data_IF_602983742016
#
_entry.id   IF_602983742016
#
_cell.length_a   1.000
_cell.length_b   1.000
_cell.length_c   1.000
_cell.angle_alpha   90.00
_cell.angle_beta   90.00
_cell.angle_gamma   90.00
#
_symmetry.space_group_name_H-M   'P 1'
#
loop_
_entity.id
_entity.type
_entity.pdbx_description
1 polymer ?
#
# COMPACT_ATOMS: atom_id res chain seq x y z
N UNK A 1 -7.05 70.39 12.85
CA UNK A 1 -7.08 70.92 11.17
C UNK A 1 -6.80 70.25 10.14
N UNK A 2 -8.09 70.21 9.49
CA UNK A 2 -8.30 70.85 8.23
C UNK A 2 -7.66 71.20 7.08
N UNK A 3 -7.93 70.45 5.76
CA UNK A 3 -8.84 70.25 4.52
C UNK A 3 -8.43 69.47 3.46
N UNK A 4 -8.36 68.64 3.24
CA UNK A 4 -9.85 68.13 1.87
C UNK A 4 -9.33 69.15 0.16
N UNK A 5 -9.20 68.43 -0.41
CA UNK A 5 -9.63 68.44 -2.00
C UNK A 5 -9.68 67.34 -2.29
N UNK A 6 -10.92 66.32 -2.94
CA UNK A 6 -12.09 66.49 -3.96
C UNK A 6 -11.07 66.80 -5.22
N UNK A 7 -11.64 65.87 -6.20
CA UNK A 7 -12.16 65.99 -7.70
C UNK A 7 -12.93 64.94 -7.77
N UNK A 8 -14.11 64.88 -8.29
CA UNK A 8 -15.18 63.73 -9.06
C UNK A 8 -15.50 64.21 -10.04
N UNK A 9 -15.42 63.10 -10.95
CA UNK A 9 -16.22 62.71 -12.11
C UNK A 9 -17.01 61.26 -12.31
N UNK A 10 -17.99 60.66 -11.39
CA UNK A 10 -19.04 61.20 -12.50
C UNK A 10 -19.34 59.45 -13.35
N UNK A 11 -19.73 58.50 -13.01
CA UNK A 11 -21.04 57.91 -13.28
C UNK A 11 -21.28 57.69 -14.71
N UNK A 12 -21.38 56.11 -14.98
CA UNK A 12 -22.56 55.47 -15.60
C UNK A 12 -22.64 54.05 -15.15
N UNK A 13 -24.21 54.10 -14.30
CA UNK A 13 -24.78 52.72 -13.74
C UNK A 13 -25.10 52.35 -15.93
N UNK A 14 -24.91 50.58 -15.80
CA UNK A 14 -25.18 49.75 -16.45
C UNK A 14 -25.43 48.55 -16.10
N UNK A 15 -26.75 48.46 -15.17
CA UNK A 15 -27.19 46.79 -15.02
C UNK A 15 -27.67 46.38 -16.50
N UNK A 16 -28.12 44.86 -16.90
CA UNK A 16 -28.09 44.01 -17.73
C UNK A 16 -27.12 43.70 -18.81
N UNK A 17 -26.61 42.59 -18.79
CA UNK A 17 -27.63 41.49 -19.14
C UNK A 17 -27.13 39.89 -18.92
N UNK A 18 -27.84 39.29 -18.19
CA UNK A 18 -27.44 38.08 -18.51
C UNK A 18 -27.64 37.47 -19.54
N UNK A 19 -26.81 37.13 -20.51
CA UNK A 19 -27.36 36.86 -21.84
C UNK A 19 -26.47 35.26 -21.71
N UNK A 20 -27.14 33.90 -21.83
CA UNK A 20 -26.45 32.72 -22.20
C UNK A 20 -25.54 32.93 -22.78
N UNK A 21 -24.13 32.58 -22.85
CA UNK A 21 -23.68 31.91 -23.90
C UNK A 21 -22.76 30.47 -23.62
N UNK A 22 -23.59 29.74 -24.47
CA UNK A 22 -23.39 28.08 -24.59
C UNK A 22 -22.04 28.27 -25.81
N UNK A 23 -21.53 28.29 -25.05
CA UNK A 23 -20.03 28.03 -25.82
C UNK A 23 -19.24 26.80 -25.47
N UNK A 24 -19.27 25.68 -26.25
CA UNK A 24 -18.23 24.49 -26.11
C UNK A 24 -16.92 25.28 -25.52
N UNK A 25 -16.85 24.74 -24.31
CA UNK A 25 -15.27 24.88 -23.25
C UNK A 25 -14.32 24.20 -24.04
N UNK A 26 -13.23 24.66 -24.92
CA UNK A 26 -12.11 24.36 -25.64
C UNK A 26 -11.64 23.09 -24.90
N UNK A 27 -11.46 21.72 -25.58
CA UNK A 27 -11.08 20.52 -25.26
C UNK A 27 -9.90 20.86 -24.33
N UNK A 28 -10.16 20.10 -23.16
CA UNK A 28 -9.04 20.13 -21.83
C UNK A 28 -8.01 19.72 -22.22
N UNK A 29 -6.81 19.97 -22.23
CA UNK A 29 -5.54 20.05 -22.63
C UNK A 29 -5.29 18.28 -22.75
N UNK A 30 -4.36 17.72 -23.20
CA UNK A 30 -4.34 15.97 -23.46
C UNK A 30 -3.79 16.10 -21.96
N UNK A 31 -3.97 15.13 -21.32
CA UNK A 31 -3.42 14.91 -20.22
C UNK A 31 -1.66 14.55 -20.06
N UNK A 32 -0.89 15.31 -19.08
CA UNK A 32 0.69 14.94 -19.55
C UNK A 32 0.75 13.35 -19.25
N UNK A 33 1.68 13.17 -20.31
CA UNK A 33 2.02 11.97 -19.60
C UNK A 33 2.31 11.15 -18.99
N UNK A 34 2.11 9.94 -18.11
CA UNK A 34 2.56 10.08 -16.87
C UNK A 34 3.99 9.87 -16.99
N UNK A 35 4.18 10.27 -15.36
CA UNK A 35 5.50 10.50 -14.92
C UNK A 35 6.06 8.79 -15.10
N UNK A 36 7.16 8.61 -15.52
CA UNK A 36 7.91 7.14 -16.35
C UNK A 36 7.89 5.89 -15.02
N UNK A 37 8.09 7.21 -13.77
CA UNK A 37 8.17 5.64 -12.79
C UNK A 37 6.30 5.75 -11.90
N UNK A 38 5.52 6.50 -12.38
CA UNK A 38 3.91 5.89 -11.43
C UNK A 38 3.48 4.71 -11.73
N UNK A 39 2.85 3.83 -10.53
CA UNK A 39 2.44 3.02 -10.80
C UNK A 39 1.41 2.93 -11.60
N UNK A 40 1.23 1.82 -12.52
CA UNK A 40 0.44 1.19 -13.50
C UNK A 40 -0.94 0.74 -13.39
N UNK A 41 -0.41 -0.14 -12.10
CA UNK A 41 -2.06 -0.96 -11.39
C UNK A 41 -2.85 -0.33 -10.25
N UNK A 42 -3.59 -0.75 -10.27
CA UNK A 42 -4.56 -0.33 -9.38
C UNK A 42 -4.10 -0.61 -7.89
N UNK A 43 -3.85 -1.45 -7.34
CA UNK A 43 -2.68 -1.85 -6.09
C UNK A 43 -1.53 -0.97 -5.66
N UNK A 44 -0.96 -1.02 -7.10
CA UNK A 44 0.13 0.25 -7.28
C UNK A 44 -0.12 1.50 -6.31
N UNK A 45 -1.46 1.65 -7.73
CA UNK A 45 -1.82 3.33 -7.57
C UNK A 45 -2.12 3.28 -5.74
N UNK A 46 -2.74 2.38 -5.03
CA UNK A 46 -3.62 2.48 -3.74
C UNK A 46 -2.32 2.49 -3.01
N UNK A 47 -1.04 1.81 -2.76
CA UNK A 47 0.10 1.92 -2.06
C UNK A 47 0.59 2.80 -2.36
N UNK A 48 0.80 3.48 -3.49
CA UNK A 48 1.15 5.23 -3.84
C UNK A 48 0.51 6.13 -3.09
N UNK A 49 -0.99 6.38 -3.13
CA UNK A 49 -1.44 7.24 -2.54
C UNK A 49 -1.49 7.16 -0.93
N UNK A 50 -0.92 5.91 -0.07
CA UNK A 50 -0.82 5.88 1.31
C UNK A 50 0.68 6.06 1.91
N UNK A 51 1.38 5.94 0.44
CA UNK A 51 2.76 6.61 0.80
C UNK A 51 3.07 8.19 0.46
N UNK A 52 2.10 8.69 -0.12
CA UNK A 52 2.06 10.30 0.24
C UNK A 52 1.82 10.58 1.47
N UNK A 53 1.08 10.52 2.40
CA UNK A 53 0.70 10.79 3.40
C UNK A 53 2.04 10.44 4.28
N UNK A 54 2.71 8.63 3.92
CA UNK A 54 3.32 8.59 4.86
C UNK A 54 4.82 8.92 5.05
N UNK A 55 5.35 9.64 4.00
CA UNK A 55 5.95 10.59 3.43
C UNK A 55 5.72 12.14 4.25
N UNK A 56 4.60 12.72 4.04
CA UNK A 56 3.92 13.98 4.96
C UNK A 56 4.14 13.29 6.47
N UNK A 57 3.72 12.30 7.06
CA UNK A 57 3.91 12.37 8.13
C UNK A 57 5.56 11.70 8.69
N UNK A 58 6.46 11.10 7.97
CA UNK A 58 7.76 10.99 8.56
C UNK A 58 8.60 12.57 7.99
N UNK A 59 7.90 13.45 7.08
CA UNK A 59 8.79 14.88 7.41
C UNK A 59 8.66 15.32 8.41
N UNK A 60 7.25 14.96 9.17
CA UNK A 60 6.49 16.28 10.49
C UNK A 60 6.64 15.21 11.61
N UNK A 61 7.31 14.07 11.74
CA UNK A 61 7.14 13.55 12.79
C UNK A 61 8.37 13.24 13.51
N UNK A 62 8.75 12.86 14.76
CA UNK A 62 9.81 12.85 15.43
C UNK A 62 10.38 11.04 14.63
N UNK A 63 11.78 11.00 14.38
CA UNK A 63 12.32 9.65 14.51
C UNK A 63 12.39 9.37 15.30
N UNK A 64 11.93 7.87 15.34
CA UNK A 64 11.88 7.07 16.39
C UNK A 64 13.42 6.09 16.96
N UNK A 65 14.03 6.00 18.53
CA UNK A 65 14.94 5.22 18.46
C UNK A 65 14.81 4.21 19.49
N UNK A 66 15.82 3.34 19.65
CA UNK A 66 15.56 2.24 20.91
C UNK A 66 14.18 1.30 21.04
N UNK A 67 13.67 1.06 21.66
CA UNK A 67 12.85 -0.18 22.29
C UNK A 67 11.50 -0.18 21.31
N UNK A 68 11.10 1.07 20.90
CA UNK A 68 9.96 1.49 20.05
C UNK A 68 10.15 1.87 18.73
N UNK A 69 11.60 1.79 18.36
CA UNK A 69 12.31 2.28 17.25
C UNK A 69 12.93 1.23 16.14
N UNK A 70 13.73 1.12 15.01
CA UNK A 70 14.19 0.48 14.54
C UNK A 70 13.83 0.43 13.07
N UNK A 71 14.88 0.14 11.87
CA UNK A 71 14.39 0.05 10.63
C UNK A 71 15.06 -1.59 9.74
N UNK A 72 14.29 -1.85 8.95
CA UNK A 72 14.13 -3.23 8.65
C UNK A 72 14.62 -3.08 7.24
N UNK A 73 15.62 -3.40 7.20
CA UNK A 73 16.46 -3.74 6.06
C UNK A 73 16.91 -5.00 5.37
N UNK A 74 16.15 -5.71 4.38
CA UNK A 74 16.58 -6.81 4.16
C UNK A 74 16.44 -7.94 5.40
N UNK A 75 15.64 -7.62 6.13
CA UNK A 75 15.42 -8.54 7.41
C UNK A 75 16.14 -8.53 7.89
N UNK A 76 17.20 -7.74 8.22
CA UNK A 76 18.02 -6.94 9.48
C UNK A 76 17.21 -5.79 10.01
N UNK A 77 17.02 -6.05 10.91
CA UNK A 77 16.38 -4.77 12.22
C UNK A 77 17.36 -4.17 12.55
N UNK A 78 17.95 -2.97 11.89
CA UNK A 78 18.77 -2.01 12.25
C UNK A 78 18.10 -0.81 13.58
N UNK A 79 19.20 -0.16 14.97
CA UNK A 79 18.38 0.59 15.19
C UNK A 79 17.71 0.35 16.42
N UNK A 80 16.73 -0.98 16.28
CA UNK A 80 16.63 -1.55 17.50
C UNK A 80 17.12 -1.69 18.71
N UNK A 81 17.21 -1.63 19.86
CA UNK A 81 17.77 -1.45 21.18
C UNK A 81 17.60 -1.66 21.98
N UNK A 82 17.40 -2.19 23.36
CA UNK A 82 16.52 -2.34 24.85
C UNK A 82 16.68 -1.28 25.69
N UNK A 83 17.08 0.21 24.89
CA UNK A 83 17.70 1.24 25.53
C UNK A 83 15.97 1.45 25.56
N UNK A 84 15.79 3.17 26.55
CA UNK A 84 13.90 3.70 26.61
C UNK A 84 13.71 4.38 25.14
N UNK A 85 12.83 4.58 24.90
CA UNK A 85 12.66 5.47 23.91
C UNK A 85 13.01 6.52 23.36
N UNK A 86 14.18 7.03 22.48
CA UNK A 86 14.32 8.35 22.25
C UNK A 86 13.82 8.72 20.91
N UNK A 87 13.76 10.11 20.59
CA UNK A 87 13.31 10.72 19.43
C UNK A 87 14.40 11.65 19.38
N UNK A 88 14.52 12.20 17.99
CA UNK A 88 15.04 13.21 17.02
C UNK A 88 13.46 13.35 16.22
N UNK A 89 13.60 15.21 16.65
CA UNK A 89 12.57 15.93 16.19
C UNK A 89 12.70 16.21 15.13
N UNK A 90 12.13 17.38 14.30
CA UNK A 90 12.22 17.80 12.94
C UNK A 90 13.31 19.19 13.02
N UNK A 91 13.37 19.74 13.95
CA UNK A 91 14.21 20.51 14.50
C UNK A 91 15.74 19.97 14.89
N UNK A 92 15.84 18.97 15.29
CA UNK A 92 16.98 18.74 15.29
C UNK A 92 17.54 18.46 17.22
N UNK A 93 16.32 18.68 18.01
CA UNK A 93 16.46 18.41 19.33
C UNK A 93 16.70 16.43 19.79
N UNK A 94 16.99 16.34 20.11
CA UNK A 94 17.03 14.80 20.83
C UNK A 94 16.61 15.04 22.28
N UNK A 95 15.32 13.90 22.47
CA UNK A 95 14.88 13.42 23.20
C UNK A 95 14.70 11.91 24.10
N UNK A 96 15.05 11.56 25.30
CA UNK A 96 14.68 10.55 25.60
C UNK A 96 13.33 10.53 26.89
N UNK A 97 12.91 9.79 26.40
CA UNK A 97 11.66 9.48 26.94
C UNK A 97 10.54 11.04 27.15
N UNK A 98 10.78 11.50 26.20
CA UNK A 98 9.99 12.82 25.72
C UNK A 98 11.15 14.22 26.77
N UNK A 99 11.87 13.98 27.07
CA UNK A 99 12.68 15.14 28.22
C UNK A 99 13.88 15.71 26.48
N UNK A 100 14.26 16.90 26.65
CA UNK A 100 15.08 17.34 26.18
C UNK A 100 16.63 17.22 26.82
N UNK A 101 17.52 16.28 25.83
CA UNK A 101 19.14 16.21 26.26
C UNK A 101 19.39 17.66 25.76
N UNK A 102 20.55 18.29 26.77
CA UNK A 102 21.24 19.09 26.17
C UNK A 102 22.31 19.33 25.02
N UNK A 103 21.76 19.71 23.91
CA UNK A 103 23.11 19.70 23.00
C UNK A 103 23.13 21.49 22.28
N UNK A 104 24.50 21.44 21.86
CA UNK A 104 25.24 22.26 20.79
C UNK A 104 24.84 22.25 19.40
N UNK A 105 25.43 23.34 19.00
CA UNK A 105 25.10 23.68 17.51
C UNK A 105 25.10 22.54 16.44
N UNK A 106 26.47 21.85 16.52
CA UNK A 106 27.58 20.91 16.16
C UNK A 106 26.62 19.53 16.17
N UNK A 107 26.07 18.83 17.45
CA UNK A 107 25.68 18.26 17.51
C UNK A 107 23.98 18.44 16.77
N UNK A 108 23.70 19.32 17.25
CA UNK A 108 22.28 19.37 16.34
C UNK A 108 22.43 19.06 14.77
N UNK A 109 23.31 19.56 13.85
CA UNK A 109 23.99 19.14 13.30
C UNK A 109 23.68 17.72 12.79
N UNK A 110 24.77 17.59 13.34
CA UNK A 110 24.76 16.03 13.39
C UNK A 110 23.47 14.79 13.31
N UNK A 111 22.15 15.44 14.67
CA UNK A 111 21.34 15.06 14.43
C UNK A 111 20.26 14.94 13.40
N UNK A 112 20.25 16.19 12.65
CA UNK A 112 19.48 16.78 11.58
C UNK A 112 20.36 15.71 10.21
N UNK A 113 21.49 15.48 10.39
CA UNK A 113 22.22 14.81 9.16
C UNK A 113 21.68 13.16 9.36
N UNK A 114 22.08 12.65 10.47
CA UNK A 114 20.99 11.79 10.23
C UNK A 114 19.68 11.06 10.26
N UNK A 115 18.94 12.23 10.95
CA UNK A 115 17.56 12.46 10.24
C UNK A 115 17.34 12.45 8.92
N UNK A 116 18.07 13.36 8.34
CA UNK A 116 18.43 12.94 6.85
C UNK A 116 18.17 11.85 6.29
N UNK A 117 19.72 10.93 6.23
CA UNK A 117 19.53 9.83 5.87
C UNK A 117 18.65 8.56 6.25
N UNK A 118 18.84 8.88 7.40
CA UNK A 118 17.08 7.55 7.50
C UNK A 118 16.11 7.78 7.21
N UNK A 119 15.67 9.10 6.44
CA UNK A 119 14.36 9.83 5.72
C UNK A 119 14.39 9.03 4.59
N UNK A 120 15.96 9.37 3.98
CA UNK A 120 15.93 9.00 2.44
C UNK A 120 15.87 7.22 2.25
N UNK A 121 16.15 6.60 3.11
CA UNK A 121 16.46 5.06 3.61
C UNK A 121 14.75 4.82 3.56
N UNK A 122 14.03 5.46 4.33
CA UNK A 122 12.53 4.86 4.32
C UNK A 122 11.81 5.35 3.03
N UNK A 123 12.54 6.59 2.02
CA UNK A 123 11.70 7.14 0.91
C UNK A 123 12.34 5.94 0.45
N UNK A 124 13.37 5.67 -0.10
CA UNK A 124 13.63 4.34 -1.19
C UNK A 124 13.13 3.00 -1.21
N UNK A 125 12.96 2.55 0.42
CA UNK A 125 12.29 1.50 0.96
C UNK A 125 10.39 1.82 0.61
N UNK A 126 10.04 2.78 0.53
CA UNK A 126 8.82 3.26 0.49
C UNK A 126 8.21 3.19 -1.55
N UNK A 127 9.26 3.77 -1.89
CA UNK A 127 9.14 3.81 -3.39
C UNK A 127 9.29 2.56 -4.03
N UNK A 128 10.15 1.87 -3.31
CA UNK A 128 10.61 0.18 -3.97
C UNK A 128 9.26 -0.63 -3.47
N UNK A 129 8.45 -0.44 -2.48
CA UNK A 129 7.38 -1.02 -1.49
C UNK A 129 6.16 -0.97 -2.86
N UNK A 130 5.91 0.30 -3.58
CA UNK A 130 5.37 0.65 -4.95
C UNK A 130 5.23 0.04 -5.97
N UNK A 131 6.64 -0.13 -5.96
CA UNK A 131 7.11 -1.04 -7.28
C UNK A 131 7.05 -2.63 -7.16
N UNK A 132 6.85 -3.06 -6.09
CA UNK A 132 6.87 -4.38 -5.45
C UNK A 132 5.21 -4.74 -5.59
N UNK A 133 4.36 -4.07 -5.37
CA UNK A 133 2.76 -3.72 -5.51
C UNK A 133 2.44 -3.79 -6.74
N UNK A 134 3.27 -2.69 -7.43
CA UNK A 134 2.75 -2.86 -9.27
C UNK A 134 2.39 -4.17 -10.09
N UNK A 135 4.33 -4.74 -9.35
CA UNK A 135 4.69 -5.96 -10.15
C UNK A 135 3.60 -6.70 -9.80
N UNK A 136 3.18 -7.14 -8.54
CA UNK A 136 2.03 -8.16 -8.08
C UNK A 136 0.77 -8.06 -8.65
N UNK A 137 0.38 -6.48 -8.89
CA UNK A 137 -0.51 -6.17 -9.37
C UNK A 137 -0.64 -7.26 -11.70
N UNK A 138 0.99 -6.52 -11.65
CA UNK A 138 0.90 -7.19 -13.07
C UNK A 138 0.77 -8.86 -13.43
N UNK A 139 1.45 -9.17 -12.36
CA UNK A 139 1.40 -10.74 -11.98
C UNK A 139 0.22 -10.94 -11.96
N UNK A 140 -0.90 -11.08 -11.23
CA UNK A 140 -2.43 -10.93 -11.17
C UNK A 140 -3.09 -10.46 -12.36
N UNK A 141 -2.44 -9.44 -13.01
CA UNK A 141 -3.80 -9.39 -13.98
C UNK A 141 -3.42 -10.38 -15.34
N UNK A 142 -2.09 -10.77 -15.49
CA UNK A 142 -1.42 -11.44 -16.50
C UNK A 142 -1.87 -12.87 -16.24
N UNK A 143 -1.48 -13.42 -15.42
CA UNK A 143 -2.25 -14.45 -14.65
C UNK A 143 -3.53 -15.14 -15.43
N UNK A 144 -4.20 -13.86 -14.54
CA UNK A 144 -5.66 -14.02 -15.34
C UNK A 144 -5.83 -14.19 -16.77
N UNK A 145 -4.91 -13.29 -17.34
CA UNK A 145 -4.34 -13.42 -19.49
C UNK A 145 -4.23 -14.25 -19.86
N UNK A 146 -3.14 -14.89 -19.07
CA UNK A 146 -2.22 -16.36 -19.58
C UNK A 146 -3.15 -17.51 -19.75
N UNK A 147 -4.31 -18.09 -18.92
CA UNK A 147 -5.08 -18.72 -18.55
C UNK A 147 -6.15 -18.59 -20.02
N UNK A 148 -6.54 -17.74 -20.53
CA UNK A 148 -6.97 -17.11 -21.77
C UNK A 148 -6.44 -17.01 -22.94
N UNK A 149 -4.81 -17.23 -22.97
CA UNK A 149 -4.06 -17.14 -24.04
C UNK A 149 -3.10 -18.11 -24.17
N UNK A 150 -3.11 -18.88 -23.34
CA UNK A 150 -1.76 -19.94 -23.30
C UNK A 150 -0.34 -19.58 -23.48
N UNK A 151 0.16 -18.62 -22.50
CA UNK A 151 1.54 -17.71 -22.96
C UNK A 151 1.78 -18.23 -21.31
N UNK A 152 1.85 -18.16 -20.34
CA UNK A 152 1.85 -18.46 -19.00
C UNK A 152 3.48 -17.85 -19.59
N UNK A 153 4.50 -19.19 -19.98
CA UNK A 153 5.85 -19.32 -19.44
C UNK A 153 6.55 -18.30 -19.82
N UNK A 154 5.65 -16.93 -20.86
CA UNK A 154 6.42 -15.60 -21.20
C UNK A 154 5.96 -14.55 -20.07
N UNK A 155 4.72 -14.97 -19.81
CA UNK A 155 4.98 -14.21 -18.15
C UNK A 155 5.48 -14.28 -17.25
N UNK A 156 5.73 -15.58 -16.86
CA UNK A 156 6.82 -15.78 -15.56
C UNK A 156 7.66 -15.16 -16.22
N UNK A 157 8.65 -15.34 -17.20
CA UNK A 157 9.97 -14.80 -17.16
C UNK A 157 10.05 -13.41 -17.14
N UNK A 158 8.91 -12.56 -17.59
CA UNK A 158 8.88 -10.67 -17.51
C UNK A 158 8.53 -10.74 -16.37
N UNK A 159 8.17 -11.43 -15.61
CA UNK A 159 7.72 -11.61 -13.98
C UNK A 159 9.45 -11.33 -13.40
N UNK A 160 9.69 -12.51 -13.56
CA UNK A 160 10.98 -13.04 -12.66
C UNK A 160 12.39 -11.57 -13.09
N UNK A 161 12.38 -10.95 -14.73
CA UNK A 161 12.77 -10.17 -15.26
C UNK A 161 12.53 -8.40 -14.47
N UNK A 162 11.27 -8.39 -13.55
CA UNK A 162 11.13 -7.35 -13.01
C UNK A 162 11.72 -7.56 -11.77
N UNK A 163 11.24 -8.84 -11.17
CA UNK A 163 11.79 -8.84 -9.77
C UNK A 163 12.94 -8.61 -9.59
N UNK A 164 13.92 -9.15 -10.63
CA UNK A 164 15.31 -9.06 -10.58
C UNK A 164 15.81 -7.63 -10.33
N UNK A 165 15.16 -6.90 -11.61
CA UNK A 165 15.56 -5.30 -11.46
C UNK A 165 15.16 -4.29 -9.93
N UNK A 166 14.09 -5.04 -9.84
CA UNK A 166 13.79 -4.47 -8.12
C UNK A 166 14.86 -4.98 -6.87
N UNK A 167 15.22 -6.38 -7.24
CA UNK A 167 15.95 -6.73 -6.29
C UNK A 167 17.57 -5.93 -6.49
N UNK A 168 18.04 -5.31 -7.71
CA UNK A 168 19.36 -4.89 -7.68
C UNK A 168 19.35 -3.76 -7.49
N UNK A 169 18.20 -3.06 -7.47
CA UNK A 169 17.59 -1.30 -6.79
C UNK A 169 17.21 -1.93 -5.74
N UNK A 170 17.49 -2.79 -4.45
CA UNK A 170 17.70 -2.91 -3.38
C UNK A 170 18.72 -2.98 -2.95
N UNK A 171 19.33 -3.53 -3.21
CA UNK A 171 21.18 -3.68 -2.77
C UNK A 171 21.73 -2.29 -3.09
N UNK A 172 20.99 -1.08 -3.49
CA UNK A 172 21.48 0.40 -3.38
C UNK A 172 20.57 1.04 -2.14
N UNK A 173 19.90 0.25 -1.54
CA UNK A 173 19.77 0.56 0.19
C UNK A 173 20.98 0.44 0.72
N UNK A 174 21.33 -0.73 0.64
CA UNK A 174 22.84 -1.11 1.37
C UNK A 174 24.06 0.26 1.56
N UNK A 175 24.23 0.50 0.23
CA UNK A 175 25.16 1.90 -0.12
C UNK A 175 24.81 3.47 0.71
N UNK A 176 23.52 3.14 1.02
CA UNK A 176 23.32 4.31 1.82
C UNK A 176 23.52 4.11 3.58
N UNK A 177 23.81 3.02 3.79
CA UNK A 177 24.16 2.70 5.41
C UNK A 177 25.58 3.03 5.32
N UNK A 178 26.36 2.96 4.96
CA UNK A 178 27.86 3.76 4.86
C UNK A 178 28.08 4.81 5.65
N UNK A 179 27.22 6.25 4.81
CA UNK A 179 27.17 7.47 5.20
C UNK A 179 27.00 7.61 6.46
N UNK A 180 25.66 6.64 6.63
CA UNK A 180 24.62 6.70 7.87
C UNK A 180 25.59 6.23 8.80
N UNK A 181 26.31 4.98 9.26
CA UNK A 181 27.33 4.75 10.32
C UNK A 181 28.06 5.76 10.17
N UNK A 182 28.74 6.42 9.19
CA UNK A 182 29.71 7.52 9.58
C UNK A 182 29.00 8.55 10.82
N UNK A 183 28.17 9.28 10.15
CA UNK A 183 26.69 10.09 11.19
C UNK A 183 26.89 9.60 12.15
N UNK A 184 26.38 8.10 12.53
CA UNK A 184 26.25 7.61 13.83
C UNK A 184 27.55 7.64 14.41
N UNK A 185 28.74 7.44 14.28
CA UNK A 185 29.67 7.48 14.76
C UNK A 185 30.53 8.32 14.97
N UNK A 186 30.11 9.46 14.40
CA UNK A 186 30.33 10.39 14.53
C UNK A 186 29.25 11.60 15.93
N UNK A 187 27.98 11.48 15.79
CA UNK A 187 27.36 11.69 16.55
C UNK A 187 27.32 10.97 18.25
N UNK A 188 27.75 9.63 17.68
CA UNK A 188 28.06 8.91 19.44
C UNK A 188 29.28 9.12 19.86
N UNK A 189 30.43 9.45 18.88
CA UNK A 189 31.33 10.29 19.81
C UNK A 189 31.50 11.63 20.23
N UNK A 190 30.23 12.76 19.73
CA UNK A 190 30.11 14.09 20.41
C UNK A 190 28.92 13.92 21.28
N UNK A 191 28.02 12.98 21.10
CA UNK A 191 26.79 13.22 22.63
C UNK A 191 26.99 11.51 23.09
N UNK A 192 27.05 12.04 24.56
CA UNK A 192 27.32 10.55 25.14
C UNK A 192 25.66 10.38 25.34
N UNK A 193 25.04 10.82 25.43
CA UNK A 193 23.30 10.38 25.88
C UNK A 193 23.38 9.41 24.46
N UNK A 194 23.63 9.58 23.35
CA UNK A 194 23.45 9.14 21.73
C UNK A 194 24.23 7.47 22.02
N UNK A 195 25.31 7.64 22.40
CA UNK A 195 25.56 6.45 22.43
C UNK A 195 24.90 4.69 22.55
N UNK A 196 24.34 4.81 23.36
CA UNK A 196 23.27 3.42 23.48
C UNK A 196 22.60 3.22 22.25
N UNK A 197 22.28 4.01 21.57
CA UNK A 197 21.20 4.43 20.24
C UNK A 197 22.27 4.20 18.99
N UNK A 198 23.05 3.98 18.83
CA UNK A 198 24.10 3.94 17.47
C UNK A 198 24.32 2.24 17.56
N UNK A 199 23.07 1.68 17.63
CA UNK A 199 23.75 0.35 17.00
C UNK A 199 23.72 -0.16 15.81
N UNK A 200 23.69 0.70 14.68
CA UNK A 200 24.20 0.62 13.24
C UNK A 200 25.96 -0.07 13.44
N UNK A 201 26.24 -1.14 12.90
CA UNK A 201 27.54 -1.43 12.93
C UNK A 201 28.50 -1.86 11.40
N UNK A 202 29.44 -1.64 11.02
CA UNK A 202 30.18 -2.24 10.26
C UNK A 202 29.81 -3.55 9.65
N UNK A 203 29.28 -4.78 10.21
CA UNK A 203 29.10 -5.91 10.18
C UNK A 203 27.77 -5.32 9.26
N UNK A 204 26.47 -4.79 10.09
CA UNK A 204 25.33 -4.23 9.12
C UNK A 204 25.65 -4.18 7.61
N UNK A 205 26.53 -3.08 7.20
CA UNK A 205 26.59 -2.69 6.27
C UNK A 205 27.40 -3.77 5.24
N UNK A 206 28.62 -4.38 5.96
CA UNK A 206 28.62 -5.84 4.73
C UNK A 206 27.77 -6.64 4.38
N UNK A 207 26.88 -7.43 5.77
CA UNK A 207 25.58 -8.52 5.49
C UNK A 207 24.74 -7.48 4.42
N UNK A 208 24.52 -6.60 4.47
CA UNK A 208 23.29 -6.10 3.71
C UNK A 208 23.19 -6.99 2.53
N UNK A 209 24.46 -6.24 1.76
CA UNK A 209 24.63 -6.21 0.43
C UNK A 209 25.38 -8.44 0.04
N UNK A 210 24.91 -8.85 1.12
CA UNK A 210 25.26 -10.08 1.25
C UNK A 210 24.09 -11.74 0.62
N UNK A 211 22.95 -10.60 1.22
CA UNK A 211 21.52 -11.72 1.56
C UNK A 211 20.54 -11.18 0.65
N UNK A 212 20.78 -9.67 0.33
CA UNK A 212 19.73 -9.06 0.18
C UNK A 212 19.13 -9.18 -1.31
N UNK A 213 18.30 -10.03 -1.72
CA UNK A 213 17.55 -10.41 -2.60
C UNK A 213 16.15 -10.98 -2.79
N UNK A 214 16.21 -12.15 -1.80
CA UNK A 214 15.16 -12.38 -1.43
C UNK A 214 14.11 -11.82 -0.83
N UNK A 215 14.64 -11.15 0.56
CA UNK A 215 13.98 -10.53 1.41
C UNK A 215 13.23 -9.61 1.66
N UNK A 216 13.43 -8.34 0.48
CA UNK A 216 12.53 -7.52 0.34
C UNK A 216 11.29 -7.76 0.29
N UNK A 217 11.07 -9.15 -0.49
CA UNK A 217 9.88 -9.14 -0.98
C UNK A 217 8.79 -10.11 -0.43
N UNK A 218 9.73 -10.57 1.00
CA UNK A 218 9.34 -11.58 2.27
C UNK A 218 10.16 -12.61 2.60
N UNK A 219 10.77 -12.46 3.78
CA UNK A 219 10.89 -13.46 4.59
C UNK A 219 12.32 -14.11 4.32
N UNK A 220 13.16 -14.47 5.33
CA UNK A 220 14.08 -15.56 5.40
C UNK A 220 14.10 -17.02 4.44
N UNK A 221 14.94 -16.72 3.10
CA UNK A 221 14.85 -17.35 2.27
C UNK A 221 15.43 -19.30 2.92
N UNK A 222 15.21 -19.60 4.03
CA UNK A 222 15.48 -21.22 4.26
C UNK A 222 14.70 -21.61 4.93
N UNK A 223 13.77 -21.38 5.76
CA UNK A 223 12.41 -21.75 6.39
C UNK A 223 11.40 -21.49 5.12
N UNK A 224 11.03 -20.20 4.70
CA UNK A 224 9.98 -19.80 4.28
C UNK A 224 10.00 -20.66 2.37
N UNK A 225 11.40 -21.11 2.12
CA UNK A 225 11.56 -22.21 0.73
C UNK A 225 10.62 -23.01 0.86
N UNK A 226 10.43 -24.12 2.33
CA UNK A 226 9.55 -25.12 2.12
C UNK A 226 8.51 -24.71 2.45
N UNK A 227 7.72 -24.00 3.15
CA UNK A 227 6.80 -23.36 3.61
C UNK A 227 6.26 -22.97 2.21
N UNK A 228 6.75 -21.70 1.50
CA UNK A 228 6.28 -21.62 0.61
C UNK A 228 5.85 -21.84 -1.22
N UNK A 229 7.01 -23.18 -1.00
CA UNK A 229 6.82 -24.05 -1.89
C UNK A 229 5.18 -25.03 -1.57
N UNK A 230 5.22 -25.17 -0.55
CA UNK A 230 4.00 -25.74 -0.22
C UNK A 230 3.02 -25.14 -0.25
N UNK A 231 3.00 -23.90 0.16
CA UNK A 231 2.18 -23.01 0.15
C UNK A 231 2.04 -22.43 -1.35
N UNK A 232 2.95 -22.04 -2.41
CA UNK A 232 2.40 -21.80 -3.71
C UNK A 232 1.71 -23.05 -4.61
N UNK A 233 2.34 -24.02 -4.19
CA UNK A 233 1.58 -25.59 -4.31
C UNK A 233 0.00 -25.86 -3.84
N UNK A 234 0.03 -25.14 -3.01
CA UNK A 234 -1.56 -25.25 -2.29
C UNK A 234 -2.08 -24.10 -2.61
N UNK A 235 -1.71 -22.69 -2.49
CA UNK A 235 -2.10 -21.68 -3.11
C UNK A 235 -2.11 -21.69 -4.94
N UNK A 236 -1.59 -22.18 -5.86
CA UNK A 236 -1.87 -22.73 -7.03
C UNK A 236 -2.98 -23.73 -7.49
N UNK A 237 -3.02 -24.55 -6.53
CA UNK A 237 -3.91 -25.73 -6.31
C UNK A 237 -5.41 -25.19 -5.96
N UNK A 238 -5.02 -24.16 -4.99
CA UNK A 238 -6.65 -23.46 -4.00
C UNK A 238 -6.85 -21.99 -5.28
N UNK A 239 -5.95 -21.90 -6.35
CA UNK A 239 -6.04 -20.94 -7.40
C UNK A 239 -7.19 -21.54 -8.69
N UNK A 240 -6.04 -22.78 -8.84
CA UNK A 240 -6.53 -23.46 -9.78
C UNK A 240 -8.25 -23.89 -9.58
N UNK A 241 -8.27 -24.05 -8.15
CA UNK A 241 -9.71 -24.21 -7.75
C UNK A 241 -10.82 -23.09 -7.56
N UNK A 242 -10.08 -21.64 -7.10
CA UNK A 242 -10.55 -20.22 -6.71
C UNK A 242 -10.24 -19.72 -8.02
N UNK A 243 -9.93 -20.05 -9.15
CA UNK A 243 -10.25 -19.36 -10.57
C UNK A 243 -11.49 -19.05 -11.31
N UNK A 244 -12.25 -19.75 -10.13
CA UNK A 244 -13.48 -18.96 -10.23
C UNK A 244 -14.26 -17.83 -9.10
N UNK A 245 -13.11 -17.58 -8.63
CA UNK A 245 -13.59 -16.52 -7.56
C UNK A 245 -12.66 -15.36 -8.04
N UNK A 246 -12.77 -14.22 -8.69
CA UNK A 246 -12.30 -13.06 -9.22
C UNK A 246 -12.69 -12.08 -7.85
N UNK A 247 -11.84 -11.24 -7.11
CA UNK A 247 -11.96 -9.71 -6.82
C UNK A 247 -11.60 -8.78 -8.20
N UNK A 248 -12.64 -9.04 -9.10
CA UNK A 248 -13.14 -8.11 -9.77
C UNK A 248 -14.66 -6.96 -8.89
N UNK A 249 -14.45 -5.94 -10.32
CA UNK A 249 -15.63 -5.19 -10.10
C UNK A 249 -16.71 -6.17 -10.87
N UNK A 250 -16.94 -7.20 -10.73
CA UNK A 250 -17.66 -8.13 -11.29
C UNK A 250 -19.54 -7.82 -10.62
N UNK A 251 -20.74 -7.81 -11.56
CA UNK A 251 -21.90 -8.14 -10.90
C UNK A 251 -22.36 -9.26 -10.88
N UNK A 252 -20.98 -10.21 -11.27
CA UNK A 252 -21.60 -11.96 -10.84
C UNK A 252 -20.50 -12.61 -10.17
N UNK A 253 -20.54 -13.80 -9.22
CA UNK A 253 -19.55 -14.77 -8.71
C UNK A 253 -20.47 -15.93 -9.00
N UNK A 254 -19.03 -16.85 -8.80
CA UNK A 254 -19.80 -18.33 -8.89
C UNK A 254 -19.07 -18.87 -7.38
N UNK A 255 -20.00 -18.76 -7.06
CA UNK A 255 -19.97 -20.27 -5.22
C UNK A 255 -20.22 -21.16 -4.84
N UNK A 256 -19.60 -22.33 -4.78
CA UNK A 256 -20.12 -23.52 -4.78
C UNK A 256 -20.77 -24.25 -6.12
N UNK A 257 -20.36 -23.61 -6.90
CA UNK A 257 -20.93 -23.70 -8.58
C UNK A 257 -22.45 -23.31 -8.43
N UNK A 258 -22.79 -22.20 -7.82
CA UNK A 258 -23.91 -21.49 -7.83
C UNK A 258 -23.73 -20.22 -8.38
N UNK A 259 -24.17 -19.43 -9.35
CA UNK A 259 -23.85 -18.23 -10.15
C UNK A 259 -24.81 -17.61 -9.30
N UNK A 260 -24.00 -16.14 -8.70
CA UNK A 260 -24.82 -15.19 -8.29
C UNK A 260 -24.47 -13.50 -8.94
N UNK A 261 -25.88 -12.96 -9.47
CA UNK A 261 -25.63 -11.77 -9.85
C UNK A 261 -25.85 -10.53 -8.79
N UNK A 262 -25.23 -9.84 -8.75
CA UNK A 262 -24.99 -9.07 -7.42
C UNK A 262 -25.23 -7.61 -8.13
N UNK A 263 -25.59 -6.70 -7.23
CA UNK A 263 -25.60 -5.33 -7.22
C UNK A 263 -24.24 -4.73 -7.93
N UNK A 264 -23.51 -3.52 -8.20
CA UNK A 264 -22.82 -3.15 -8.71
C UNK A 264 -21.86 -2.75 -7.19
N UNK A 265 -21.09 -3.23 -6.55
CA UNK A 265 -19.97 -3.06 -5.78
C UNK A 265 -18.62 -3.52 -5.33
N UNK A 266 -17.79 -3.68 -4.49
CA UNK A 266 -16.78 -4.80 -4.16
C UNK A 266 -17.40 -5.91 -3.80
N UNK A 267 -16.96 -7.07 -4.28
CA UNK A 267 -17.15 -8.52 -3.73
C UNK A 267 -16.64 -8.93 -3.00
N UNK A 268 -16.20 -9.07 -2.09
CA UNK A 268 -15.44 -10.26 -1.05
C UNK A 268 -15.98 -11.46 -0.63
N UNK A 269 -15.48 -12.61 -0.92
CA UNK A 269 -15.71 -13.72 -0.64
C UNK A 269 -14.80 -14.44 0.34
N UNK A 270 -15.68 -15.00 1.43
CA UNK A 270 -14.66 -15.58 2.61
C UNK A 270 -15.44 -16.69 3.09
N UNK A 271 -13.91 -18.05 2.86
CA UNK A 271 -14.96 -19.05 3.44
C UNK A 271 -13.70 -19.18 4.50
N UNK A 272 -14.28 -20.00 5.39
CA UNK A 272 -14.07 -20.76 6.73
C UNK A 272 -14.69 -21.85 6.66
N UNK A 273 -14.13 -22.99 7.28
CA UNK A 273 -14.94 -24.35 7.27
C UNK A 273 -15.84 -24.41 6.16
N UNK A 274 -17.14 -25.02 6.65
CA UNK A 274 -17.87 -25.11 6.09
C UNK A 274 -18.68 -24.45 5.55
N UNK A 275 -18.91 -22.78 6.22
CA UNK A 275 -18.82 -21.84 5.71
C UNK A 275 -18.51 -20.79 4.67
N UNK A 276 -19.01 -20.34 3.56
CA UNK A 276 -18.71 -19.18 2.74
C UNK A 276 -19.72 -18.13 3.05
N UNK A 277 -18.99 -16.87 3.15
CA UNK A 277 -20.02 -15.40 2.68
C UNK A 277 -19.50 -14.80 1.92
N UNK A 278 -20.54 -13.87 0.98
CA UNK A 278 -20.02 -12.86 -0.13
C UNK A 278 -20.35 -11.53 0.56
N UNK A 279 -19.55 -10.93 0.98
CA UNK A 279 -19.69 -9.70 1.16
C UNK A 279 -19.86 -8.75 -0.20
N UNK A 280 -20.66 -8.07 -0.29
CA UNK A 280 -21.11 -6.96 -1.57
C UNK A 280 -21.55 -5.52 -1.02
N UNK A 281 -20.06 -4.77 -1.07
CA UNK A 281 -19.91 -3.76 -0.40
C UNK A 281 -20.42 -3.30 0.93
N UNK A 282 -21.31 -2.77 1.59
CA UNK A 282 -21.81 -2.21 3.10
C UNK A 282 -22.92 -2.79 3.59
N UNK A 283 -24.15 -2.95 2.17
CA UNK A 283 -24.93 -3.50 2.54
C UNK A 283 -26.09 -4.56 2.31
N UNK A 284 -24.71 -5.90 1.49
CA UNK A 284 -25.04 -6.51 1.08
C UNK A 284 -24.40 -8.07 1.53
N UNK A 285 -24.98 -8.72 2.49
CA UNK A 285 -24.05 -10.13 3.10
C UNK A 285 -24.70 -11.64 2.89
N UNK A 286 -24.68 -12.19 2.18
CA UNK A 286 -24.37 -14.03 1.65
C UNK A 286 -24.10 -14.74 2.26
N UNK A 287 -24.48 -15.72 3.07
CA UNK A 287 -23.80 -16.72 4.00
C UNK A 287 -24.32 -17.99 3.31
N UNK A 288 -23.38 -18.55 2.89
CA UNK A 288 -23.87 -20.44 2.70
C UNK A 288 -23.16 -21.22 4.05
N UNK A 289 -24.18 -21.54 4.46
CA UNK A 289 -23.77 -22.00 5.72
C UNK A 289 -25.31 -23.63 6.54
N UNK A 290 -24.71 -24.74 6.62
CA UNK A 290 -25.14 -25.71 7.37
C UNK A 290 -26.61 -25.79 6.15
N UNK A 291 -26.40 -26.10 4.68
CA UNK A 291 -27.27 -26.55 3.75
C UNK A 291 -28.02 -25.55 3.75
N UNK A 292 -28.05 -24.33 3.75
CA UNK A 292 -28.76 -23.35 3.75
C UNK A 292 -28.58 -21.90 3.10
N UNK A 293 -28.73 -21.04 2.57
CA UNK A 293 -28.06 -19.82 2.40
C UNK A 293 -29.28 -18.67 2.95
N UNK A 294 -28.18 -17.51 3.97
CA UNK A 294 -28.83 -16.53 3.94
C UNK A 294 -28.29 -15.06 3.14
N UNK A 295 -29.50 -13.85 3.58
CA UNK A 295 -29.29 -13.11 2.81
C UNK A 295 -29.34 -11.70 3.64
N UNK A 296 -28.50 -11.12 4.17
CA UNK A 296 -29.13 -9.81 4.90
C UNK A 296 -29.65 -10.18 6.59
N UNK A 297 -29.75 -11.80 6.64
CA UNK A 297 -29.35 -12.80 8.67
C UNK A 297 -30.91 -13.51 7.92
N UNK A 298 -31.53 -13.15 6.89
CA UNK A 298 -32.88 -13.70 6.56
C UNK A 298 -32.31 -14.99 5.75
N UNK A 299 -33.57 -16.13 6.22
CA UNK A 299 -32.55 -17.58 5.66
C UNK A 299 -33.80 -18.07 3.85
N UNK A 300 -33.14 -18.60 3.67
CA UNK A 300 -33.65 -19.10 2.18
C UNK A 300 -33.18 -20.83 1.94
N UNK A 301 -33.92 -21.41 1.30
CA UNK A 301 -33.21 -23.06 1.05
C UNK A 301 -31.77 -22.72 0.29
N UNK A 302 -31.05 -23.51 0.50
CA UNK A 302 -30.09 -23.68 -0.60
C UNK A 302 -30.10 -23.88 -1.88
N UNK A 303 -29.42 -23.34 -3.08
CA UNK A 303 -29.50 -23.67 -4.44
C UNK A 303 -28.45 -24.36 -4.82
N UNK A 304 -29.52 -25.42 -5.51
CA UNK A 304 -28.56 -26.34 -6.27
C UNK A 304 -27.20 -25.94 -6.86
N UNK A 305 -26.25 -26.37 -6.88
CA UNK A 305 -25.37 -26.35 -8.11
C UNK A 305 -25.98 -26.39 -9.50
N UNK A 306 -25.35 -25.49 -10.28
CA UNK A 306 -25.85 -24.92 -11.48
C UNK A 306 -27.15 -24.03 -11.54
N UNK A 307 -27.55 -23.76 -10.60
CA UNK A 307 -28.51 -22.59 -10.43
C UNK A 307 -27.95 -21.47 -10.53
N UNK A 308 -28.80 -20.04 -10.84
CA UNK A 308 -28.58 -18.80 -10.90
C UNK A 308 -29.67 -17.96 -9.87
N UNK A 309 -28.31 -17.32 -8.68
CA UNK A 309 -29.21 -16.53 -7.69
C UNK A 309 -29.31 -14.86 -7.90
N UNK A 310 -30.40 -14.07 -8.50
CA UNK A 310 -30.16 -12.63 -8.55
C UNK A 310 -30.71 -12.10 -7.59
N UNK A 311 -29.93 -11.24 -6.71
CA UNK A 311 -30.26 -10.23 -5.85
C UNK A 311 -29.59 -8.87 -6.03
N UNK A 312 -29.78 -8.66 -7.30
CA UNK A 312 -29.49 -7.40 -7.45
C UNK A 312 -30.32 -5.84 -7.50
N UNK A 313 -31.73 -6.43 -7.27
CA UNK A 313 -32.77 -6.42 -6.06
C UNK A 313 -33.12 -5.74 -5.15
N UNK A 314 -32.77 -4.98 -4.76
CA UNK A 314 -32.97 -4.97 -3.04
C UNK A 314 -34.23 -5.37 -2.55
N UNK A 315 -34.23 -5.95 -1.43
CA UNK A 315 -35.36 -7.27 -0.70
C UNK A 315 -35.70 -8.68 -1.69
N UNK A 316 -35.17 -8.89 -2.63
CA UNK A 316 -35.45 -9.54 -3.67
C UNK A 316 -34.60 -11.26 -3.67
N UNK A 317 -34.54 -11.75 -4.12
CA UNK A 317 -34.24 -12.87 -3.98
C UNK A 317 -34.86 -13.97 -4.84
N UNK A 318 -34.29 -13.89 -6.12
CA UNK A 318 -34.84 -14.69 -7.43
C UNK A 318 -33.82 -15.94 -7.54
N UNK A 319 -34.40 -16.94 -7.61
CA UNK A 319 -33.46 -18.39 -8.05
C UNK A 319 -33.79 -18.91 -9.60
N UNK A 320 -33.38 -18.81 -10.25
CA UNK A 320 -33.26 -19.40 -11.77
C UNK A 320 -34.50 -18.44 -12.42
N UNK A 321 -34.41 -16.63 -11.83
CA UNK A 321 -35.95 -16.13 -12.62
C UNK A 321 -36.83 -15.96 -11.55
N UNK A 322 -37.05 -17.16 -10.37
CA UNK A 322 -38.32 -16.86 -9.76
C UNK A 322 -38.04 -16.50 -8.66
N UNK A 323 -39.06 -16.27 -7.75
CA UNK A 323 -38.76 -15.87 -6.24
C UNK A 323 -38.69 -16.18 -5.07
N UNK A 324 -37.76 -16.15 -4.33
CA UNK A 324 -37.23 -17.17 -3.45
C UNK A 324 -37.84 -16.55 -1.98
N UNK A 325 -38.64 -16.89 -1.12
CA UNK A 325 -39.62 -16.70 -0.40
C UNK A 325 -38.94 -17.71 0.90
N UNK A 326 -38.28 -17.21 2.28
CA UNK A 326 -37.68 -17.53 3.04
C UNK A 326 -38.34 -18.84 3.86
#
# INVERSE_FOLDING_TARGET
MKRTHILSSALLATTLLVACNNAPSPPAPPSAPPAPDAPQTMIGKAVGQAIVKAREELATSNLTLGRDGGININGSRIGKSDQPKAEITPQGDFLIEGKAVSINDDQRALLLDYRRQVHAMAETGMAMGVKGADLAGTAIKEAIGGIFNGDGQQVEQRIEAEARKLEAEAKQLCVQLTPLLATQTKLAASLPEFQPYATLTQTDVDDCGKHGGASVIGGNGKEVQAEIRDNIRRSVQTAVQGATAASGASNTTTVNGVRFLLPLGSVAVNSVGSTTTLDVGNDLEVKLEDGRMWVNGTRYARPAKGTEVDLRTEGQVLVDGKPSYP
#
